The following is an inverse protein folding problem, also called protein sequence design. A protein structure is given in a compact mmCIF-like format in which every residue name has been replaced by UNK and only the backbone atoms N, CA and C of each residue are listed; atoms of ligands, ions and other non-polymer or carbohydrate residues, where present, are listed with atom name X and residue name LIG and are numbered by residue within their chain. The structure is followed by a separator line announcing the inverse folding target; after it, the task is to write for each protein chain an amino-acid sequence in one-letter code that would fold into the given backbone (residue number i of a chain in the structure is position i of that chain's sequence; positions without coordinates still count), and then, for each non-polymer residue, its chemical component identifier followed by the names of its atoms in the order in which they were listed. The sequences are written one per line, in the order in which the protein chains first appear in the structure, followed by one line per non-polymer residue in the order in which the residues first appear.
data_IF_294609624052
#
_entry.id   IF_294609624052
#
_cell.length_a   1.000
_cell.length_b   1.000
_cell.length_c   1.000
_cell.angle_alpha   90.00
_cell.angle_beta   90.00
_cell.angle_gamma   90.00
#
_symmetry.space_group_name_H-M   'P 1'
#
loop_
_entity.id
_entity.type
_entity.pdbx_description
1 polymer ?
#
# COMPACT_ATOMS: atom_id res chain seq x y z
N UNK A 1 -12.21 45.32 -29.62
CA UNK A 1 -12.37 45.52 -28.35
C UNK A 1 -12.54 43.83 -28.00
N UNK A 2 -11.18 43.46 -27.47
CA UNK A 2 -10.83 41.75 -27.41
C UNK A 2 -11.37 41.17 -26.61
N UNK A 3 -12.51 39.79 -26.18
CA UNK A 3 -13.04 39.40 -24.89
C UNK A 3 -12.25 37.98 -24.96
N UNK A 4 -11.05 38.00 -24.39
CA UNK A 4 -10.24 36.71 -23.81
C UNK A 4 -10.86 36.25 -22.58
N UNK A 5 -11.48 35.58 -22.54
CA UNK A 5 -12.12 34.92 -20.94
C UNK A 5 -10.89 33.20 -21.13
N UNK A 6 -10.10 33.92 -20.08
CA UNK A 6 -9.14 32.79 -19.49
C UNK A 6 -9.33 31.48 -19.54
N UNK A 7 -8.48 30.77 -20.25
CA UNK A 7 -8.68 29.20 -19.84
C UNK A 7 -7.63 29.02 -18.50
N UNK A 8 -8.81 28.48 -17.13
CA UNK A 8 -8.16 28.07 -16.13
C UNK A 8 -7.29 27.03 -16.22
N UNK A 9 -5.77 26.84 -16.41
CA UNK A 9 -5.34 25.61 -16.79
C UNK A 9 -5.63 25.08 -14.94
N UNK A 10 -6.07 23.68 -14.72
CA UNK A 10 -6.04 23.26 -13.85
C UNK A 10 -4.03 22.79 -13.73
N UNK A 11 -3.31 23.57 -11.93
CA UNK A 11 -2.52 23.53 -11.56
C UNK A 11 -2.15 22.20 -11.13
N UNK A 12 -1.60 21.50 -11.99
CA UNK A 12 -1.13 19.45 -11.44
C UNK A 12 -0.24 20.14 -10.08
N UNK A 13 -0.73 19.91 -8.49
CA UNK A 13 -0.12 19.80 -7.43
C UNK A 13 0.71 19.08 -7.64
N UNK A 14 2.40 18.58 -8.07
CA UNK A 14 2.67 18.12 -7.50
C UNK A 14 3.19 18.03 -6.24
N UNK A 15 2.63 17.13 -5.81
CA UNK A 15 2.76 16.55 -4.28
C UNK A 15 4.32 15.95 -4.24
N UNK A 16 4.72 16.81 -3.12
CA UNK A 16 6.53 16.16 -2.96
C UNK A 16 6.71 14.66 -3.39
N UNK A 17 7.91 14.28 -3.32
CA UNK A 17 7.80 12.69 -3.47
C UNK A 17 8.39 12.34 -1.91
N UNK A 18 7.48 12.11 -1.14
CA UNK A 18 7.85 12.01 0.40
C UNK A 18 8.60 10.43 0.81
N UNK A 19 9.76 10.80 0.72
CA UNK A 19 10.92 9.74 0.52
C UNK A 19 10.45 8.83 1.92
N UNK A 20 9.73 7.41 2.06
CA UNK A 20 9.61 6.89 3.19
C UNK A 20 10.89 6.35 3.47
N UNK A 21 11.13 6.51 4.71
CA UNK A 21 12.77 6.53 5.31
C UNK A 21 12.21 6.09 6.82
N UNK A 22 13.16 4.07 7.47
CA UNK A 22 12.83 3.84 8.21
C UNK A 22 14.32 4.20 8.53
N UNK A 23 14.54 4.21 9.85
CA UNK A 23 15.72 3.74 10.57
C UNK A 23 15.43 2.69 11.61
N UNK A 24 17.10 2.24 11.96
CA UNK A 24 17.36 1.05 13.06
C UNK A 24 16.70 1.27 13.91
N UNK A 25 15.71 0.39 14.23
CA UNK A 25 15.57 0.79 15.75
C UNK A 25 16.15 0.39 17.10
N UNK A 26 17.05 -0.41 17.03
CA UNK A 26 18.43 -0.99 17.91
C UNK A 26 19.55 -0.06 17.61
N UNK A 27 19.12 1.30 16.53
CA UNK A 27 20.67 2.25 16.96
C UNK A 27 20.27 3.14 17.81
N UNK A 28 21.36 3.01 19.03
CA UNK A 28 21.14 4.16 20.05
C UNK A 28 22.96 5.38 19.49
N UNK A 29 22.80 6.42 19.39
CA UNK A 29 23.55 7.49 19.54
C UNK A 29 23.99 8.29 20.12
N UNK A 30 24.75 8.11 21.26
CA UNK A 30 25.43 8.78 22.54
C UNK A 30 26.15 10.13 21.78
N UNK A 31 26.04 11.16 22.21
CA UNK A 31 26.73 12.45 22.08
C UNK A 31 27.51 12.20 22.80
N UNK A 32 29.19 13.09 23.02
CA UNK A 32 29.80 13.03 23.62
C UNK A 32 29.30 13.64 25.71
N UNK A 33 28.73 14.71 25.14
CA UNK A 33 28.52 14.91 26.50
C UNK A 33 26.96 13.90 26.74
N UNK A 34 25.90 12.90 25.80
CA UNK A 34 25.66 12.24 26.25
C UNK A 34 26.46 11.32 27.51
N UNK A 35 27.51 10.71 26.67
CA UNK A 35 28.47 9.78 27.51
C UNK A 35 28.98 10.12 28.72
N UNK A 36 29.47 11.13 28.99
CA UNK A 36 29.65 12.00 30.12
C UNK A 36 28.72 11.76 31.46
N UNK A 37 27.53 11.93 30.71
CA UNK A 37 26.05 12.12 31.81
C UNK A 37 25.42 10.49 32.57
N UNK A 38 25.76 9.42 31.42
CA UNK A 38 25.58 8.26 31.33
C UNK A 38 26.76 8.10 32.14
N UNK A 39 27.81 8.62 32.47
CA UNK A 39 28.83 7.28 33.35
C UNK A 39 28.67 8.17 34.77
N UNK A 40 28.26 9.36 34.94
CA UNK A 40 28.06 10.00 36.24
C UNK A 40 27.11 9.42 37.03
N UNK A 41 25.82 9.22 35.91
CA UNK A 41 24.47 8.68 36.69
C UNK A 41 24.82 7.37 37.01
N UNK A 42 25.51 6.76 36.39
CA UNK A 42 25.73 5.19 36.65
C UNK A 42 26.80 5.10 37.77
N UNK A 43 27.93 6.02 38.01
CA UNK A 43 28.50 6.08 39.21
C UNK A 43 28.05 6.59 40.68
N UNK A 44 26.88 7.59 40.28
CA UNK A 44 26.23 7.94 41.18
C UNK A 44 24.94 6.92 41.89
N UNK A 45 24.10 6.36 40.55
CA UNK A 45 23.82 4.86 40.96
C UNK A 45 24.18 3.66 41.75
N UNK A 46 25.22 3.45 41.46
CA UNK A 46 26.30 2.53 42.34
C UNK A 46 26.11 2.96 43.78
N UNK A 47 26.64 4.17 44.10
CA UNK A 47 27.15 4.59 45.14
C UNK A 47 25.65 4.80 46.03
N UNK A 48 24.61 5.27 45.83
CA UNK A 48 23.38 5.13 46.26
C UNK A 48 22.39 4.29 46.61
N UNK A 49 22.13 3.62 45.57
CA UNK A 49 20.86 2.49 44.96
C UNK A 49 21.45 1.47 45.61
N UNK A 50 20.54 0.22 45.75
CA UNK A 50 21.11 -1.11 46.31
C UNK A 50 21.39 -2.12 44.83
N UNK A 51 22.32 -2.72 44.76
CA UNK A 51 22.72 -3.11 43.70
C UNK A 51 21.88 -3.80 42.45
N UNK A 52 20.91 -4.68 43.01
CA UNK A 52 19.96 -5.22 41.95
C UNK A 52 19.16 -4.16 41.59
N UNK A 53 18.84 -2.93 41.92
CA UNK A 53 17.97 -2.38 41.49
C UNK A 53 18.90 -0.73 40.19
N UNK A 54 20.38 -0.67 40.54
CA UNK A 54 21.26 -0.20 39.75
C UNK A 54 21.26 -1.42 38.39
N UNK A 55 21.33 -2.77 38.49
CA UNK A 55 21.78 -3.78 37.69
C UNK A 55 20.04 -3.84 36.93
N UNK A 56 19.21 -3.57 37.42
CA UNK A 56 18.02 -3.52 36.66
C UNK A 56 18.07 -1.67 35.75
N UNK A 57 18.24 -0.94 36.17
CA UNK A 57 18.16 0.35 35.96
C UNK A 57 19.17 0.28 34.72
N UNK A 58 20.20 0.10 34.33
CA UNK A 58 21.30 -0.40 33.33
C UNK A 58 20.52 -0.64 32.41
N UNK A 59 19.98 -2.13 32.70
CA UNK A 59 19.80 -3.35 31.63
C UNK A 59 18.43 -2.53 30.83
N UNK A 60 17.53 -1.73 31.72
CA UNK A 60 16.32 -1.43 31.41
C UNK A 60 16.64 0.27 30.47
N UNK A 61 17.73 0.55 30.50
CA UNK A 61 18.33 2.25 30.39
C UNK A 61 18.10 2.70 28.74
N UNK A 62 18.12 1.54 27.95
CA UNK A 62 17.61 1.30 26.57
C UNK A 62 16.47 1.38 26.15
N UNK A 63 15.70 0.86 26.44
CA UNK A 63 14.59 1.01 26.51
C UNK A 63 13.68 2.45 25.60
N UNK A 64 13.84 3.27 26.69
CA UNK A 64 13.26 4.51 26.17
C UNK A 64 13.50 5.17 25.10
N UNK A 65 14.66 4.62 24.57
CA UNK A 65 15.51 5.05 22.93
C UNK A 65 14.87 4.41 22.24
N UNK A 66 14.84 3.14 22.76
CA UNK A 66 14.22 1.75 21.30
C UNK A 66 12.77 2.50 21.04
N UNK A 67 11.73 2.69 22.37
CA UNK A 67 10.41 3.11 22.05
C UNK A 67 10.89 4.16 21.18
N UNK A 68 11.40 5.20 21.50
CA UNK A 68 11.42 6.79 21.10
C UNK A 68 11.23 6.37 19.44
N UNK A 69 12.52 5.55 18.93
CA UNK A 69 12.96 5.48 17.36
C UNK A 69 11.79 4.63 17.14
N UNK A 70 11.33 3.31 17.39
CA UNK A 70 10.14 2.94 17.51
C UNK A 70 9.26 3.98 16.31
N UNK A 71 9.28 4.85 17.91
CA UNK A 71 7.64 5.85 17.41
C UNK A 71 7.84 6.35 16.63
N UNK A 72 9.14 7.18 16.38
CA UNK A 72 9.20 8.02 14.79
C UNK A 72 9.38 7.38 14.07
N UNK A 73 9.49 6.26 13.58
CA UNK A 73 9.61 5.25 12.68
C UNK A 73 8.04 5.03 12.52
N UNK A 74 7.23 4.86 13.22
CA UNK A 74 5.96 4.60 13.43
C UNK A 74 5.11 5.89 12.77
N UNK A 75 5.81 7.07 12.86
CA UNK A 75 5.10 8.56 12.86
C UNK A 75 5.97 8.86 11.16
N UNK A 76 6.81 8.56 10.78
CA UNK A 76 7.25 8.48 10.07
C UNK A 76 6.93 8.20 8.38
N UNK A 77 5.77 7.26 8.80
CA UNK A 77 5.13 6.35 7.67
C UNK A 77 3.98 7.51 7.16
N UNK A 78 3.41 8.14 8.01
CA UNK A 78 2.90 8.90 7.69
C UNK A 78 1.21 8.99 8.23
N UNK A 79 0.02 10.16 7.80
CA UNK A 79 -0.67 9.08 8.56
C UNK A 79 -1.90 8.05 7.54
N UNK A 80 -2.64 7.21 8.64
CA UNK A 80 -3.35 6.14 7.84
C UNK A 80 -4.85 6.48 8.68
N UNK A 81 -4.87 4.53 8.29
CA UNK A 81 -5.74 4.34 9.62
C UNK A 81 -5.63 4.26 10.95
N UNK A 82 -4.92 4.21 11.71
CA UNK A 82 -4.54 4.87 12.80
C UNK A 82 -4.28 5.87 13.00
N UNK A 83 -4.09 6.85 13.84
CA UNK A 83 -3.75 8.27 13.90
C UNK A 83 -2.29 7.98 14.44
N UNK A 84 -1.37 9.16 14.03
CA UNK A 84 -0.21 9.42 14.24
C UNK A 84 -0.04 9.58 15.34
N UNK A 85 -0.29 9.27 16.65
CA UNK A 85 -0.60 10.08 18.00
C UNK A 85 0.17 8.81 19.00
N UNK A 86 0.90 9.26 20.40
CA UNK A 86 1.40 7.95 21.12
C UNK A 86 0.47 7.14 21.26
N UNK A 87 -1.40 7.86 21.31
CA UNK A 87 -2.25 5.83 21.82
C UNK A 87 -2.41 5.57 20.54
N UNK A 88 -2.64 6.11 18.95
CA UNK A 88 -2.19 5.11 17.97
C UNK A 88 -1.38 4.33 18.20
N UNK A 89 0.47 4.64 18.15
CA UNK A 89 1.39 4.12 18.54
C UNK A 89 1.27 2.50 19.67
N UNK A 90 0.74 3.12 20.85
CA UNK A 90 0.45 2.03 21.87
C UNK A 90 -0.42 0.51 21.02
N UNK A 91 -1.73 1.42 20.58
CA UNK A 91 -2.79 0.61 19.48
C UNK A 91 -2.13 -0.14 19.03
N UNK A 92 -1.11 -0.11 18.17
CA UNK A 92 -0.14 -0.68 17.00
C UNK A 92 1.23 -1.53 17.98
N UNK A 93 1.32 -1.12 19.09
CA UNK A 93 2.35 -2.31 19.80
C UNK A 93 1.60 -3.39 20.39
N UNK A 94 0.26 -3.45 20.41
CA UNK A 94 -0.82 -4.15 20.99
C UNK A 94 -1.23 -4.92 19.99
N UNK A 95 -1.49 -4.74 18.80
CA UNK A 95 -1.74 -4.99 17.50
C UNK A 95 -0.68 -5.96 16.76
N UNK A 96 0.59 -5.54 16.82
CA UNK A 96 1.43 -6.08 16.31
C UNK A 96 1.99 -7.68 17.19
N UNK A 97 1.73 -7.96 18.52
CA UNK A 97 1.61 -9.48 18.84
C UNK A 97 0.58 -10.09 18.44
N UNK A 98 -0.41 -9.76 17.40
CA UNK A 98 -1.07 -10.32 17.00
C UNK A 98 -1.13 -10.71 15.30
N UNK A 99 -0.01 -9.59 15.06
CA UNK A 99 0.67 -9.67 13.79
C UNK A 99 1.00 -11.59 12.87
N UNK A 100 0.82 -11.43 11.91
CA UNK A 100 1.10 -12.52 11.02
C UNK A 100 2.41 -12.53 11.34
N UNK A 101 3.20 -13.83 11.18
CA UNK A 101 4.44 -14.19 11.15
C UNK A 101 5.31 -14.06 10.30
N UNK A 102 4.36 -14.62 8.78
CA UNK A 102 4.76 -14.61 7.47
C UNK A 102 3.36 -13.91 7.12
N UNK A 103 3.80 -12.88 6.38
CA UNK A 103 2.65 -11.97 5.41
C UNK A 103 2.63 -13.17 4.31
N UNK A 104 3.91 -14.18 3.47
CA UNK A 104 3.99 -14.17 2.16
C UNK A 104 3.37 -15.65 2.39
N UNK A 105 2.84 -16.19 3.34
CA UNK A 105 2.24 -17.79 3.38
C UNK A 105 0.44 -17.49 3.02
N UNK A 106 -0.10 -17.82 1.70
CA UNK A 106 -1.73 -17.69 1.37
C UNK A 106 -2.46 -18.35 2.55
N UNK A 107 -3.77 -18.00 2.89
CA UNK A 107 -4.56 -18.20 3.41
C UNK A 107 -4.88 -19.93 3.31
N UNK A 108 -4.66 -20.36 3.96
CA UNK A 108 -5.44 -21.84 3.96
C UNK A 108 -7.00 -21.68 4.37
N UNK A 109 -8.06 -21.73 3.35
CA UNK A 109 -9.25 -22.10 3.87
C UNK A 109 -9.81 -23.81 3.99
N UNK A 110 -10.79 -23.69 4.78
CA UNK A 110 -11.11 -24.80 5.11
C UNK A 110 -12.83 -24.86 5.59
N UNK A 111 -13.65 -24.38 4.52
CA UNK A 111 -15.26 -23.83 4.25
C UNK A 111 -15.68 -23.62 3.07
N UNK A 112 -16.88 -23.78 3.54
CA UNK A 112 -17.70 -22.89 1.96
C UNK A 112 -16.81 -21.15 1.63
N UNK A 113 -16.76 -20.87 0.82
CA UNK A 113 -16.67 -19.82 0.39
C UNK A 113 -17.88 -19.64 -1.14
N UNK A 114 -17.88 -18.47 -1.33
CA UNK A 114 -18.47 -17.97 -2.41
C UNK A 114 -18.32 -16.84 -2.73
N UNK A 115 -17.63 -16.57 -4.42
CA UNK A 115 -17.85 -17.46 -5.55
C UNK A 115 -16.54 -18.67 -4.85
N UNK A 116 -16.68 -20.10 -5.48
CA UNK A 116 -16.06 -21.50 -4.59
C UNK A 116 -14.68 -21.48 -5.53
N UNK A 117 -14.36 -20.13 -6.62
CA UNK A 117 -13.25 -20.09 -7.24
C UNK A 117 -13.25 -18.94 -7.27
N UNK A 118 -11.69 -18.63 -7.31
CA UNK A 118 -11.02 -17.43 -8.23
C UNK A 118 -11.37 -16.93 -9.40
N UNK A 119 -11.29 -15.56 -9.77
CA UNK A 119 -11.59 -14.98 -10.92
C UNK A 119 -11.07 -15.75 -12.02
N UNK A 120 -9.71 -16.28 -12.14
CA UNK A 120 -8.81 -16.68 -13.25
C UNK A 120 -8.79 -18.26 -13.13
N UNK A 121 -9.86 -19.08 -12.81
CA UNK A 121 -10.15 -20.42 -12.68
C UNK A 121 -8.78 -21.36 -13.47
N UNK A 122 -7.82 -21.80 -12.62
CA UNK A 122 -6.96 -22.81 -12.99
C UNK A 122 -6.01 -22.12 -14.24
N UNK A 123 -5.63 -20.30 -14.95
CA UNK A 123 -5.34 -20.24 -15.66
C UNK A 123 -3.75 -19.94 -15.20
N UNK A 124 -2.89 -21.38 -14.82
CA UNK A 124 -1.66 -21.60 -14.39
C UNK A 124 -0.23 -20.39 -14.53
N UNK A 125 -0.46 -19.66 -15.69
CA UNK A 125 -0.13 -17.84 -16.41
C UNK A 125 -0.34 -16.94 -16.47
N UNK A 126 -1.84 -17.01 -15.78
CA UNK A 126 -2.55 -15.63 -16.35
C UNK A 126 -1.84 -14.34 -15.07
N UNK A 127 -1.06 -14.56 -14.20
CA UNK A 127 -0.49 -13.90 -13.98
C UNK A 127 1.47 -13.87 -13.95
N UNK A 128 1.90 -13.40 -14.73
CA UNK A 128 3.14 -13.97 -15.07
C UNK A 128 4.44 -13.42 -13.59
N UNK A 129 4.99 -13.92 -13.51
CA UNK A 129 6.50 -13.65 -12.39
C UNK A 129 6.44 -11.96 -12.18
N UNK A 130 6.58 -11.62 -11.17
CA UNK A 130 7.07 -10.17 -11.17
C UNK A 130 8.80 -9.88 -11.14
N UNK A 131 9.20 -9.05 -11.46
CA UNK A 131 10.51 -8.99 -11.85
C UNK A 131 11.42 -8.40 -10.48
N UNK A 132 12.28 -9.13 -10.39
CA UNK A 132 13.59 -8.87 -9.40
C UNK A 132 12.98 -9.03 -7.77
N UNK A 133 13.65 -8.66 -6.85
CA UNK A 133 12.94 -8.56 -5.54
C UNK A 133 11.71 -7.69 -4.80
N UNK A 134 11.06 -8.71 -3.98
CA UNK A 134 9.85 -7.94 -3.07
C UNK A 134 10.51 -6.67 -3.24
N UNK A 135 9.33 -5.56 -2.70
CA UNK A 135 9.73 -4.26 -2.23
C UNK A 135 9.75 -4.39 -0.37
N UNK A 136 10.84 -3.17 -0.05
CA UNK A 136 10.62 -3.30 1.44
C UNK A 136 9.42 -2.90 1.68
N UNK A 137 8.76 -3.51 2.64
CA UNK A 137 7.54 -3.10 3.40
C UNK A 137 7.92 -2.83 5.03
N UNK A 138 7.05 -1.47 5.20
CA UNK A 138 6.98 -1.00 7.05
C UNK A 138 6.17 -0.76 7.50
N UNK A 139 5.39 -1.27 8.75
CA UNK A 139 3.81 -0.76 9.72
C UNK A 139 3.66 -2.08 9.40
N UNK A 140 2.25 -2.09 9.85
CA UNK A 140 1.01 -2.65 10.40
C UNK A 140 -0.36 -2.10 10.03
N UNK A 141 -0.14 -0.92 10.23
CA UNK A 141 -0.72 0.19 10.23
C UNK A 141 -0.85 1.77 10.44
N UNK A 142 -0.31 2.83 9.58
CA UNK A 142 -0.21 2.27 8.53
C UNK A 142 1.11 1.20 7.78
N UNK A 143 0.47 0.20 6.91
CA UNK A 143 1.43 -0.30 5.98
C UNK A 143 1.83 0.64 5.22
N UNK A 144 3.01 0.39 4.30
CA UNK A 144 3.96 1.29 3.53
C UNK A 144 4.52 0.80 2.72
N UNK A 145 5.07 0.70 1.55
CA UNK A 145 6.12 0.26 0.53
C UNK A 145 6.80 1.32 0.34
N UNK A 146 8.40 1.09 0.92
CA UNK A 146 9.34 2.16 1.46
C UNK A 146 10.30 2.41 -0.15
N UNK A 147 10.59 1.43 -0.93
CA UNK A 147 11.26 1.44 -2.06
C UNK A 147 10.23 0.66 -3.41
N UNK A 148 10.54 1.20 -4.72
CA UNK A 148 10.22 0.39 -5.77
C UNK A 148 8.56 1.04 -6.31
N UNK A 149 8.47 2.35 -5.91
CA UNK A 149 7.34 2.97 -5.98
C UNK A 149 6.86 3.52 -6.84
N UNK A 150 7.44 3.33 -8.29
CA UNK A 150 7.18 3.76 -10.04
C UNK A 150 7.40 5.20 -10.20
N UNK A 151 6.57 5.43 -10.80
CA UNK A 151 6.37 6.64 -11.47
C UNK A 151 4.77 7.37 -11.16
N UNK A 152 4.89 9.24 -10.72
CA UNK A 152 3.66 9.38 -10.46
C UNK A 152 2.63 9.33 -11.78
N UNK A 153 3.01 8.70 -12.93
CA UNK A 153 1.76 8.72 -14.52
C UNK A 153 1.67 7.13 -14.04
N UNK A 154 2.62 6.39 -13.41
CA UNK A 154 1.66 5.25 -13.16
C UNK A 154 0.40 4.84 -12.18
N UNK A 155 0.79 6.09 -10.97
CA UNK A 155 -0.50 6.14 -10.18
C UNK A 155 -1.38 7.18 -10.68
N UNK A 156 -1.58 8.05 -11.17
CA UNK A 156 -2.33 8.13 -12.29
C UNK A 156 -3.01 7.74 -12.99
N UNK A 157 -2.57 6.40 -13.76
CA UNK A 157 -3.29 5.52 -14.34
C UNK A 157 -4.63 4.69 -13.63
N UNK A 158 -3.59 4.44 -12.65
CA UNK A 158 -4.28 3.52 -11.64
C UNK A 158 -5.46 4.23 -11.47
N UNK A 159 -5.60 5.20 -10.65
CA UNK A 159 -6.52 5.92 -10.46
C UNK A 159 -8.14 6.41 -11.38
N UNK A 160 -7.35 6.90 -12.08
CA UNK A 160 -8.07 6.89 -13.87
C UNK A 160 -8.75 5.85 -13.86
N UNK A 161 -8.26 4.84 -13.93
CA UNK A 161 -8.42 3.18 -14.14
C UNK A 161 -9.85 3.05 -13.17
N UNK A 162 -9.64 3.24 -12.06
CA UNK A 162 -10.66 3.37 -10.95
C UNK A 162 -11.70 4.12 -11.01
N UNK A 163 -11.81 4.81 -11.50
CA UNK A 163 -12.57 6.13 -11.45
C UNK A 163 -13.82 5.58 -13.25
N UNK A 164 -13.03 5.25 -14.12
CA UNK A 164 -13.59 5.33 -15.33
C UNK A 164 -14.74 3.57 -14.91
N UNK A 165 -14.26 3.11 -14.46
CA UNK A 165 -14.31 1.57 -14.42
C UNK A 165 -15.23 1.52 -13.50
N UNK A 166 -15.69 2.08 -12.41
CA UNK A 166 -16.89 2.84 -11.30
C UNK A 166 -17.97 3.89 -12.22
N UNK A 167 -17.83 4.57 -13.20
CA UNK A 167 -18.81 5.42 -13.33
C UNK A 167 -19.11 4.11 -14.91
N UNK A 168 -18.16 3.13 -15.46
CA UNK A 168 -18.47 2.21 -16.36
C UNK A 168 -19.84 1.40 -15.83
N UNK A 169 -19.73 0.84 -15.16
CA UNK A 169 -20.47 0.14 -14.10
C UNK A 169 -21.06 0.81 -12.96
N UNK A 170 -21.82 2.14 -13.00
CA UNK A 170 -22.06 2.76 -11.92
C UNK A 170 -23.38 2.13 -11.18
N UNK A 171 -24.13 1.16 -11.85
CA UNK A 171 -24.99 0.67 -10.84
C UNK A 171 -24.74 -0.66 -10.17
N UNK A 172 -23.27 -0.77 -9.89
CA UNK A 172 -22.58 -1.95 -9.03
C UNK A 172 -21.44 -1.37 -8.46
N UNK A 173 -20.79 -0.61 -8.88
CA UNK A 173 -19.55 0.33 -8.26
C UNK A 173 -20.13 1.28 -8.31
N UNK A 174 -18.80 1.96 -7.25
CA UNK A 174 -18.51 3.68 -7.23
C UNK A 174 -16.69 3.82 -6.42
N UNK A 175 -16.45 5.18 -6.75
CA UNK A 175 -14.99 5.45 -5.97
C UNK A 175 -15.78 6.46 -4.58
N UNK A 176 -14.85 6.94 -3.65
CA UNK A 176 -15.31 7.11 -2.59
C UNK A 176 -13.79 7.16 -2.06
N UNK A 177 -13.71 7.60 -0.74
CA UNK A 177 -12.11 7.87 0.44
C UNK A 177 -12.55 6.32 0.76
N UNK A 178 -10.69 5.40 0.55
CA UNK A 178 -10.71 4.28 1.30
C UNK A 178 -11.27 4.48 3.08
N UNK A 179 -12.17 3.54 3.72
CA UNK A 179 -12.68 3.52 5.13
C UNK A 179 -11.36 2.58 5.77
N UNK A 180 -10.20 1.82 5.28
CA UNK A 180 -9.35 1.13 6.06
C UNK A 180 -8.14 1.94 6.25
N UNK A 181 -8.36 2.96 4.77
CA UNK A 181 -6.85 4.10 4.76
C UNK A 181 -7.76 5.69 5.80
N UNK A 182 -8.77 5.86 5.21
CA UNK A 182 -9.28 7.08 5.65
C UNK A 182 -9.23 8.36 4.77
N UNK A 183 -8.28 7.79 3.73
CA UNK A 183 -7.43 8.75 2.90
C UNK A 183 -7.18 8.05 1.88
N UNK A 184 -7.33 8.78 0.49
CA UNK A 184 -6.71 8.26 -0.81
C UNK A 184 -8.16 7.38 -1.40
N UNK A 185 -8.05 7.31 -3.26
CA UNK A 185 -8.82 6.66 -3.99
C UNK A 185 -9.35 5.29 -3.42
N UNK A 186 -10.54 5.30 -3.39
CA UNK A 186 -11.14 3.53 -3.59
C UNK A 186 -12.49 3.20 -4.00
N UNK A 187 -12.30 2.02 -4.16
CA UNK A 187 -13.35 1.30 -5.14
C UNK A 187 -14.06 0.50 -4.42
N UNK A 188 -15.63 1.06 -4.58
CA UNK A 188 -16.36 0.20 -3.35
C UNK A 188 -17.54 -0.64 -4.53
N UNK A 189 -18.04 -1.43 -3.98
CA UNK A 189 -19.34 -2.83 -4.26
C UNK A 189 -20.14 -2.02 -3.54
N UNK A 190 -21.53 -1.49 -4.50
CA UNK A 190 -22.46 -1.10 -3.57
C UNK A 190 -23.45 -2.06 -2.96
N UNK A 191 -23.72 -3.61 -3.54
CA UNK A 191 -24.04 -4.57 -3.32
C UNK A 191 -23.21 -5.59 -3.31
N UNK A 192 -22.55 -5.90 -2.05
CA UNK A 192 -21.25 -6.36 -2.17
C UNK A 192 -22.16 -7.86 -1.00
N UNK A 193 -21.31 -9.08 -1.60
CA UNK A 193 -21.51 -10.84 -1.19
C UNK A 193 -20.77 -10.76 -0.46
N UNK A 194 -19.33 -10.51 -0.23
CA UNK A 194 -18.41 -10.63 0.80
C UNK A 194 -17.91 -9.11 0.81
N UNK A 195 -18.83 -8.79 2.13
CA UNK A 195 -18.73 -7.10 2.61
C UNK A 195 -17.69 -7.40 3.50
N UNK A 196 -17.01 -6.31 3.08
CA UNK A 196 -15.76 -5.79 4.26
C UNK A 196 -16.34 -4.40 4.72
N UNK A 197 -15.53 -3.54 4.61
CA UNK A 197 -16.10 -2.35 5.38
C UNK A 197 -16.33 -0.87 3.96
N UNK A 198 -17.72 -1.51 4.25
CA UNK A 198 -19.23 -0.53 3.03
C UNK A 198 -18.68 -1.11 1.67
N UNK A 199 -18.28 -2.43 1.14
CA UNK A 199 -18.31 -2.70 0.22
C UNK A 199 -16.73 -2.43 -0.30
N UNK A 200 -15.79 -1.94 0.45
CA UNK A 200 -13.96 -1.75 -0.46
C UNK A 200 -13.46 -2.75 -0.70
N UNK A 201 -13.09 -2.68 -2.07
CA UNK A 201 -12.98 -3.55 -3.28
C UNK A 201 -11.18 -3.06 -2.93
N UNK A 202 -10.73 -1.90 -3.42
CA UNK A 202 -9.64 -1.85 -3.67
C UNK A 202 -9.14 -0.37 -2.62
N UNK A 203 -8.34 0.19 -2.74
CA UNK A 203 -7.47 1.32 -2.41
C UNK A 203 -6.04 1.76 -3.27
N UNK A 204 -5.57 2.82 -3.52
CA UNK A 204 -4.59 3.20 -3.56
C UNK A 204 -3.81 4.21 -2.64
N UNK A 205 -2.79 3.93 -2.33
CA UNK A 205 -1.95 4.90 -1.44
C UNK A 205 -1.82 5.82 -1.75
N UNK A 206 -1.62 7.50 -1.99
CA UNK A 206 -0.98 8.53 -2.32
C UNK A 206 0.18 7.94 -1.97
N UNK A 207 1.02 8.18 -0.79
CA UNK A 207 2.40 8.05 -0.37
C UNK A 207 2.99 6.73 -1.09
N UNK A 208 3.20 5.96 -1.28
CA UNK A 208 3.79 4.80 -1.93
C UNK A 208 3.47 4.46 -2.70
N UNK A 209 2.07 4.68 -3.50
CA UNK A 209 1.12 4.40 -4.94
C UNK A 209 1.13 3.03 -4.75
N UNK A 210 1.66 1.86 -3.38
CA UNK A 210 0.91 0.57 -3.33
C UNK A 210 -0.72 0.47 -2.86
N UNK A 211 -1.06 -0.64 -3.53
CA UNK A 211 -2.99 -0.64 -2.98
C UNK A 211 -3.20 -1.84 -1.57
N UNK A 212 -4.08 -1.57 -1.19
CA UNK A 212 -5.06 -2.70 -0.68
C UNK A 212 -5.85 -3.44 -1.11
N UNK A 213 -6.14 -4.96 -1.71
CA UNK A 213 -7.35 -5.01 -2.01
C UNK A 213 -7.80 -6.70 -1.28
N UNK A 214 -8.99 -6.81 -1.47
CA UNK A 214 -9.95 -7.86 -0.72
C UNK A 214 -10.12 -9.06 -2.13
N UNK A 215 -9.14 -9.88 -2.01
CA UNK A 215 -8.78 -11.06 -2.83
C UNK A 215 -9.63 -12.04 -2.22
N UNK A 216 -10.12 -13.25 -3.25
CA UNK A 216 -10.45 -14.21 -3.36
C UNK A 216 -9.34 -15.21 -3.00
N UNK A 217 -9.61 -16.23 -2.22
CA UNK A 217 -7.87 -17.19 -1.76
C UNK A 217 -7.22 -17.87 -2.48
N UNK A 218 -7.70 -18.42 -3.78
CA UNK A 218 -7.29 -18.64 -4.66
C UNK A 218 -6.18 -17.82 -5.71
N UNK A 219 -7.37 -16.09 -5.68
CA UNK A 219 -6.25 -15.17 -6.52
C UNK A 219 -5.08 -14.41 -5.63
N UNK A 220 -5.77 -14.63 -4.31
CA UNK A 220 -4.47 -13.91 -3.08
C UNK A 220 -2.86 -14.90 -3.61
N UNK A 221 -3.46 -16.34 -3.64
CA UNK A 221 -2.23 -17.45 -3.32
C UNK A 221 -1.46 -16.41 -4.26
N UNK A 222 -2.32 -16.58 -5.67
CA UNK A 222 -1.39 -16.63 -7.16
C UNK A 222 -0.57 -15.14 -6.96
N UNK A 223 -1.28 -14.23 -6.39
CA UNK A 223 -0.34 -12.83 -6.35
C UNK A 223 0.75 -13.03 -5.30
N UNK A 224 0.72 -13.55 -4.38
CA UNK A 224 1.96 -13.87 -3.18
C UNK A 224 2.38 -14.40 -3.79
N UNK A 225 2.55 -16.12 -4.41
CA UNK A 225 3.58 -16.71 -5.27
C UNK A 225 4.33 -16.11 -6.62
N UNK A 226 3.23 -15.38 -7.06
CA UNK A 226 3.97 -14.65 -8.02
C UNK A 226 5.09 -13.51 -7.87
N UNK A 227 5.06 -12.76 -6.58
CA UNK A 227 5.94 -11.70 -6.21
C UNK A 227 4.87 -10.62 -6.16
N UNK A 228 3.55 -10.65 -6.27
CA UNK A 228 3.29 -9.20 -6.48
C UNK A 228 2.84 -8.49 -5.47
N UNK A 229 1.79 -9.12 -4.22
CA UNK A 229 1.69 -8.36 -3.12
C UNK A 229 2.60 -9.46 -1.88
N UNK A 230 1.95 -8.70 -0.88
CA UNK A 230 1.80 -9.57 0.36
C UNK A 230 0.48 -9.33 1.47
N UNK A 231 0.24 -10.44 2.45
CA UNK A 231 -1.21 -10.34 2.94
C UNK A 231 -0.77 -8.84 3.83
N UNK A 232 -1.95 -8.39 4.31
CA UNK A 232 -1.37 -7.15 5.28
C UNK A 232 -1.35 -8.29 7.01
N UNK A 233 -0.29 -7.27 7.48
CA UNK A 233 0.04 -8.32 9.00
C UNK A 233 -0.80 -8.87 9.62
N UNK A 234 -2.30 -7.65 10.04
CA UNK A 234 -3.46 -8.16 10.71
C UNK A 234 -4.46 -8.76 9.88
N UNK A 235 -4.19 -9.24 8.88
CA UNK A 235 -5.61 -10.18 8.38
C UNK A 235 -5.21 -11.83 8.82
N UNK A 236 -5.10 -12.12 10.45
CA UNK A 236 -4.86 -13.30 10.76
C UNK A 236 -6.88 -14.11 10.83
N UNK A 237 -7.77 -13.18 10.78
CA UNK A 237 -8.75 -13.48 10.55
C UNK A 237 -9.32 -13.80 12.08
N UNK A 238 -10.39 -14.67 12.47
CA UNK A 238 -10.89 -14.86 13.82
C UNK A 238 -11.26 -13.19 14.55
N UNK A 239 -10.96 -12.71 15.68
CA UNK A 239 -10.97 -11.04 16.14
C UNK A 239 -10.46 -10.47 15.00
N UNK A 240 -9.19 -10.43 14.26
CA UNK A 240 -8.99 -9.55 13.48
C UNK A 240 -9.63 -8.77 12.69
N UNK A 241 -10.82 -9.53 12.23
CA UNK A 241 -11.38 -9.35 11.02
C UNK A 241 -12.01 -8.03 11.39
N UNK A 242 -12.23 -7.68 12.23
CA UNK A 242 -12.70 -6.11 13.11
C UNK A 242 -11.99 -5.16 12.51
N UNK A 243 -10.88 -5.16 12.32
CA UNK A 243 -9.58 -4.25 12.11
C UNK A 243 -9.24 -4.78 10.41
N UNK A 244 -9.25 -5.47 9.86
CA UNK A 244 -8.92 -5.75 8.22
C UNK A 244 -9.74 -7.00 8.09
N UNK A 245 -10.08 -7.76 7.00
CA UNK A 245 -10.60 -9.26 6.57
C UNK A 245 -9.46 -9.95 6.38
N UNK A 246 -9.69 -11.17 6.33
CA UNK A 246 -8.44 -11.85 6.63
C UNK A 246 -7.97 -12.06 5.06
N UNK A 247 -8.76 -11.72 4.28
CA UNK A 247 -8.34 -11.87 2.47
C UNK A 247 -7.73 -10.63 1.50
N UNK A 248 -6.90 -9.79 2.92
CA UNK A 248 -6.47 -8.24 2.70
C UNK A 248 -5.16 -8.78 2.52
N UNK A 249 -4.84 -8.41 0.76
CA UNK A 249 -3.43 -7.81 0.78
C UNK A 249 -3.20 -6.85 0.10
N UNK A 250 -1.64 -6.82 -0.10
CA UNK A 250 -1.21 -5.50 -0.34
C UNK A 250 -0.41 -5.86 -1.63
N UNK A 251 -0.72 -5.08 -2.39
CA UNK A 251 -0.35 -5.05 -3.76
C UNK A 251 0.78 -3.68 -4.25
N UNK A 252 1.75 -4.46 -4.83
CA UNK A 252 2.62 -3.72 -4.72
C UNK A 252 2.63 -2.36 -5.87
N UNK A 253 3.17 -1.86 -6.03
CA UNK A 253 3.52 -0.22 -6.79
C UNK A 253 3.56 -0.83 -8.22
N UNK A 254 2.96 -0.17 -9.49
CA UNK A 254 3.60 -0.87 -10.81
C UNK A 254 4.34 0.38 -10.67
N UNK A 255 5.56 -0.25 -11.46
CA UNK A 255 6.64 0.25 -11.86
C UNK A 255 6.84 1.15 -13.42
N UNK A 256 6.09 0.17 -14.09
CA UNK A 256 6.15 0.45 -15.69
C UNK A 256 4.36 0.11 -15.91
N UNK A 257 4.37 0.12 -17.30
CA UNK A 257 3.54 0.43 -17.62
C UNK A 257 3.01 -1.45 -18.06
N UNK A 258 4.04 -2.50 -18.37
CA UNK A 258 3.63 -3.54 -17.76
C UNK A 258 3.28 -4.19 -16.55
N UNK A 259 3.77 -3.56 -15.41
CA UNK A 259 3.29 -3.75 -13.92
C UNK A 259 1.80 -3.42 -13.92
N UNK A 260 1.57 -1.64 -14.51
CA UNK A 260 0.74 -1.74 -14.56
C UNK A 260 -1.05 -2.54 -14.90
N UNK A 261 -0.76 -3.20 -16.14
CA UNK A 261 -1.84 -3.71 -16.60
C UNK A 261 -1.85 -5.45 -15.69
N UNK A 262 -0.97 -5.71 -14.95
CA UNK A 262 -1.01 -6.73 -14.11
C UNK A 262 -1.65 -6.66 -13.16
N UNK A 263 -1.41 -4.97 -12.38
CA UNK A 263 -2.18 -4.56 -11.36
C UNK A 263 -3.81 -4.30 -11.17
N UNK A 264 -4.18 -3.85 -13.05
CA UNK A 264 -5.52 -3.79 -13.03
C UNK A 264 -6.38 -5.03 -13.08
N UNK A 265 -5.77 -6.11 -13.70
CA UNK A 265 -5.62 -7.48 -13.54
C UNK A 265 -6.49 -7.83 -12.43
N UNK A 266 -5.28 -7.50 -11.51
CA UNK A 266 -5.25 -8.15 -10.16
C UNK A 266 -6.99 -7.38 -9.49
N UNK A 267 -7.41 -6.26 -9.43
CA UNK A 267 -7.96 -5.52 -9.36
C UNK A 267 -9.83 -6.04 -9.64
N UNK A 268 -9.45 -6.61 -10.87
CA UNK A 268 -10.87 -7.21 -11.46
C UNK A 268 -10.97 -8.16 -10.83
N UNK A 269 -10.11 -9.08 -10.42
CA UNK A 269 -10.15 -10.63 -9.38
C UNK A 269 -10.74 -10.23 -7.91
N UNK A 270 -10.38 -9.02 -7.45
CA UNK A 270 -10.77 -7.88 -6.14
C UNK A 270 -12.39 -7.88 -6.62
N UNK A 271 -12.60 -7.21 -7.54
CA UNK A 271 -14.36 -7.03 -8.04
C UNK A 271 -15.25 -7.85 -7.87
N UNK A 272 -14.58 -9.36 -8.80
CA UNK A 272 -15.37 -10.39 -8.58
C UNK A 272 -15.60 -11.12 -7.61
N UNK A 273 -14.25 -11.70 -6.07
CA UNK A 273 -14.46 -11.29 -5.08
C UNK A 273 -14.96 -10.88 -3.93
N UNK A 274 -15.74 -9.96 -4.36
CA UNK A 274 -16.26 -8.45 -3.66
C UNK A 274 -17.60 -8.39 -4.10
N UNK A 275 -18.28 -8.58 -5.39
CA UNK A 275 -18.91 -8.43 -6.07
C UNK A 275 -19.79 -9.75 -6.62
N UNK A 276 -19.19 -10.80 -6.85
CA UNK A 276 -19.58 -12.02 -7.55
C UNK A 276 -20.02 -11.88 -8.83
N UNK A 277 -19.85 -10.97 -9.65
CA UNK A 277 -19.85 -10.28 -10.74
C UNK A 277 -18.57 -10.42 -11.44
N UNK A 278 -18.48 -10.52 -13.20
CA UNK A 278 -17.71 -10.86 -13.89
C UNK A 278 -17.78 -9.54 -14.76
N UNK A 279 -16.92 -8.78 -14.38
CA UNK A 279 -16.75 -7.17 -15.13
C UNK A 279 -14.90 -7.53 -15.77
N UNK A 280 -15.15 -7.66 -17.27
CA UNK A 280 -14.28 -6.88 -18.19
C UNK A 280 -13.43 -6.12 -18.69
N UNK A 281 -12.46 -5.77 -17.96
CA UNK A 281 -11.47 -4.23 -18.13
C UNK A 281 -10.90 -4.66 -19.37
N UNK A 282 -11.38 -3.56 -20.43
CA UNK A 282 -11.29 -3.42 -21.90
C UNK A 282 -9.91 -2.39 -21.43
N UNK A 283 -8.97 -3.29 -21.48
CA UNK A 283 -7.31 -2.76 -21.23
C UNK A 283 -6.76 -1.97 -22.64
N UNK A 284 -7.77 -0.69 -22.40
CA UNK A 284 -7.84 -0.09 -24.09
C UNK A 284 -6.46 -0.24 -24.91
N UNK A 285 -6.90 -1.01 -26.24
CA UNK A 285 -5.86 -0.80 -27.46
C UNK A 285 -6.27 0.63 -27.69
N UNK A 286 -7.03 1.89 -26.91
CA UNK A 286 -6.83 3.10 -27.55
C UNK A 286 -5.88 4.02 -27.74
N UNK A 287 -4.65 3.83 -26.96
CA UNK A 287 -3.39 4.81 -26.98
C UNK A 287 -2.55 3.85 -28.09
N UNK A 288 -2.42 2.73 -28.55
CA UNK A 288 -1.83 2.36 -30.02
C UNK A 288 -1.81 3.63 -30.81
N UNK A 289 -3.66 4.04 -31.13
CA UNK A 289 -3.85 5.16 -31.89
C UNK A 289 -3.11 5.96 -31.98
N UNK A 290 -3.32 7.08 -30.57
CA UNK A 290 -2.41 7.95 -30.83
C UNK A 290 -1.09 7.85 -30.88
N UNK A 291 0.07 6.98 -30.57
CA UNK A 291 1.03 6.04 -31.22
C UNK A 291 0.87 6.12 -32.89
N UNK A 292 -0.03 5.98 -33.66
CA UNK A 292 -0.07 6.16 -35.30
C UNK A 292 -0.82 7.07 -35.72
N UNK A 293 -1.29 7.92 -35.10
CA UNK A 293 -1.65 9.15 -35.53
C UNK A 293 -0.88 10.55 -35.29
N UNK A 294 0.23 10.66 -34.76
CA UNK A 294 1.55 11.61 -34.58
C UNK A 294 3.08 11.11 -35.39
N UNK A 295 2.71 10.09 -36.07
CA UNK A 295 3.56 9.73 -37.09
C UNK A 295 3.13 10.47 -38.75
N UNK A 296 1.93 10.47 -38.76
CA UNK A 296 1.72 11.55 -40.29
C UNK A 296 1.69 12.68 -40.73
N UNK A 297 2.49 13.67 -39.80
CA UNK A 297 2.32 14.98 -40.29
C UNK A 297 4.39 14.68 -40.34
N UNK A 298 5.04 14.16 -41.10
CA UNK A 298 6.15 14.59 -41.41
C UNK A 298 5.82 15.36 -42.96
N UNK A 299 6.68 16.33 -42.97
CA UNK A 299 6.42 17.56 -43.93
C UNK A 299 7.47 17.03 -45.01
N UNK A 300 7.30 17.15 -46.54
CA UNK A 300 7.79 16.67 -47.35
C UNK A 300 9.12 17.75 -47.54
N UNK A 301 10.44 17.58 -47.28
CA UNK A 301 11.42 18.26 -47.56
C UNK A 301 11.58 18.58 -48.94
N UNK A 302 11.75 19.98 -49.24
CA UNK A 302 11.65 20.63 -50.65
C UNK A 302 13.16 20.63 -51.02
N UNK A 303 13.38 19.84 -51.69
CA UNK A 303 15.02 19.68 -52.55
C UNK A 303 15.52 21.03 -53.17
N UNK A 304 16.76 20.87 -52.72
CA UNK A 304 17.65 22.34 -53.70
C UNK A 304 17.60 21.88 -54.58
N UNK A 305 17.47 22.56 -55.93
CA UNK A 305 17.59 22.34 -57.13
C UNK A 305 18.42 23.93 -57.78
N UNK A 306 19.53 24.31 -58.25
CA UNK A 306 20.24 25.25 -59.20
C UNK A 306 20.60 26.45 -58.54
#
# INVERSE_FOLDING_TARGET
MTTQSLLKASESQQQPELCLAQHPVLRITLTGHGIFLTIIAIVISIQILQPSLTCTLIILSPLPWIIMNDYTNFISLGPGGTPSTFFGYLKICFLRLFALSDPYTPVCFTGKIYPEFGYYQRAPSWLPKRRGPRPTIAGIAPQRQLDQTGCPHMYSLVCQFLTKFANTHSSLLRTGISCFEKKGLALFCRIPINATCRGEIAHVHSSDRSLHLNLHPDDARVVLEQGWGERHPLAKGGWMTKYVPREFVMVYAPRDREECEVVLRIIEAACWWVSGERLEVSIGREEKEEREGCKSTVVPDVMQCG
#
